data_IF_976657028366
#
_entry.id   IF_976657028366
#
_cell.length_a   1.000
_cell.length_b   1.000
_cell.length_c   1.000
_cell.angle_alpha   90.00
_cell.angle_beta   90.00
_cell.angle_gamma   90.00
#
_symmetry.space_group_name_H-M   'P 1'
#
loop_
_entity.id
_entity.type
_entity.pdbx_description
1 polymer ?
#
# COMPACT_ATOMS: atom_id res chain seq x y z
N UNK A 1 -26.37 25.62 0.28
CA UNK A 1 -25.59 24.18 0.49
C UNK A 1 -24.15 24.27 0.85
N UNK A 2 -23.79 24.89 1.83
CA UNK A 2 -22.01 25.16 2.17
C UNK A 2 -21.42 24.25 3.07
N UNK A 3 -22.43 23.12 3.71
CA UNK A 3 -21.93 22.52 5.04
C UNK A 3 -22.74 20.97 4.71
N UNK A 4 -21.69 20.33 3.87
CA UNK A 4 -21.97 18.77 3.95
C UNK A 4 -21.14 17.99 4.07
N UNK A 5 -21.25 16.82 4.41
CA UNK A 5 -19.91 15.83 4.17
C UNK A 5 -20.09 14.45 3.37
N UNK A 6 -20.98 14.40 2.91
CA UNK A 6 -21.53 13.48 1.71
C UNK A 6 -23.28 14.06 0.75
N UNK A 7 -22.56 14.00 -0.91
CA UNK A 7 -23.69 14.60 -1.21
C UNK A 7 -23.93 13.58 -2.30
N UNK A 8 -25.08 12.89 -2.34
CA UNK A 8 -25.37 12.16 -3.64
C UNK A 8 -26.44 12.37 -4.71
N UNK A 9 -26.28 11.96 -5.96
CA UNK A 9 -27.03 12.71 -7.21
C UNK A 9 -28.00 11.21 -7.68
N UNK A 10 -29.09 11.57 -7.16
CA UNK A 10 -30.22 10.20 -8.13
C UNK A 10 -30.55 10.71 -9.13
N UNK A 11 -30.76 11.77 -10.07
CA UNK A 11 -31.15 11.88 -11.47
C UNK A 11 -30.85 10.87 -12.58
N UNK A 12 -32.53 10.45 -12.79
CA UNK A 12 -32.42 9.11 -14.06
C UNK A 12 -31.69 9.84 -15.41
N UNK A 13 -32.39 11.23 -15.48
CA UNK A 13 -31.19 12.42 -16.47
C UNK A 13 -30.49 13.36 -15.94
N UNK A 14 -29.11 13.72 -16.43
CA UNK A 14 -28.05 14.63 -16.45
C UNK A 14 -28.11 15.59 -16.01
N UNK A 15 -28.73 16.63 -15.10
CA UNK A 15 -28.51 18.23 -15.44
C UNK A 15 -27.25 18.32 -14.97
N UNK A 16 -26.45 19.24 -15.89
CA UNK A 16 -24.90 19.00 -15.78
C UNK A 16 -24.66 20.75 -15.51
N UNK A 17 -25.48 21.36 -14.95
CA UNK A 17 -25.53 22.54 -14.36
C UNK A 17 -25.00 22.51 -12.73
N UNK A 18 -26.58 21.21 -12.58
CA UNK A 18 -26.31 21.02 -11.50
C UNK A 18 -25.34 20.36 -10.34
N UNK A 19 -24.83 19.46 -11.42
CA UNK A 19 -23.35 18.47 -11.46
C UNK A 19 -22.30 19.04 -11.21
N UNK A 20 -21.63 20.07 -11.70
CA UNK A 20 -20.55 21.00 -12.08
C UNK A 20 -20.83 22.22 -10.54
N UNK A 21 -21.73 22.22 -10.06
CA UNK A 21 -22.27 22.90 -8.79
C UNK A 21 -21.57 22.02 -7.86
N UNK A 22 -22.20 21.19 -7.70
CA UNK A 22 -21.39 20.10 -6.96
C UNK A 22 -20.18 19.78 -7.14
N UNK A 23 -19.23 19.99 -8.06
CA UNK A 23 -18.14 19.21 -8.19
C UNK A 23 -17.12 20.08 -7.96
N UNK A 24 -17.76 21.52 -8.46
CA UNK A 24 -17.07 22.74 -8.02
C UNK A 24 -16.69 23.09 -6.37
N UNK A 25 -17.87 22.01 -5.49
CA UNK A 25 -17.52 22.96 -4.40
C UNK A 25 -16.74 21.03 -3.53
N UNK A 26 -15.55 20.59 -4.31
CA UNK A 26 -15.02 19.38 -4.05
C UNK A 26 -14.17 19.63 -3.02
N UNK A 27 -13.96 18.79 -1.87
CA UNK A 27 -12.84 18.86 -1.14
C UNK A 27 -12.57 17.88 -0.84
N UNK A 28 -11.23 17.39 -0.19
CA UNK A 28 -10.77 16.19 0.44
C UNK A 28 -11.52 15.64 1.71
N UNK A 29 -12.59 16.75 2.23
CA UNK A 29 -13.24 16.29 3.73
C UNK A 29 -14.60 15.86 3.20
N UNK A 30 -14.87 16.46 1.81
CA UNK A 30 -16.14 15.49 1.38
C UNK A 30 -16.34 14.26 0.42
N UNK A 31 -17.26 13.90 0.92
CA UNK A 31 -17.97 12.46 -0.07
C UNK A 31 -18.51 13.13 -1.68
N UNK A 32 -18.58 12.62 -2.80
CA UNK A 32 -19.44 12.02 -3.69
C UNK A 32 -20.12 11.07 -4.28
N UNK A 33 -21.25 10.50 -4.15
CA UNK A 33 -21.70 9.66 -5.18
C UNK A 33 -22.83 9.78 -5.95
N UNK A 34 -22.34 9.55 -7.73
CA UNK A 34 -23.39 9.98 -8.70
C UNK A 34 -24.24 8.58 -8.86
N UNK A 35 -25.20 8.23 -8.86
CA UNK A 35 -26.08 7.66 -9.38
C UNK A 35 -26.69 7.63 -10.78
N UNK A 36 -26.31 8.75 -11.64
CA UNK A 36 -26.70 9.03 -13.08
C UNK A 36 -26.03 8.17 -13.89
N UNK A 37 -26.95 8.17 -15.02
CA UNK A 37 -26.41 7.16 -16.22
C UNK A 37 -26.50 8.36 -17.55
N UNK A 38 -25.25 8.16 -18.24
CA UNK A 38 -25.56 8.88 -19.85
C UNK A 38 -24.78 10.28 -19.46
N UNK A 39 -23.52 10.29 -18.78
CA UNK A 39 -22.42 11.07 -19.27
C UNK A 39 -22.13 11.29 -20.59
N UNK A 40 -21.72 12.45 -20.98
CA UNK A 40 -21.01 12.37 -22.27
C UNK A 40 -19.53 12.15 -21.88
N UNK A 41 -19.27 11.26 -23.17
CA UNK A 41 -18.04 10.62 -23.13
C UNK A 41 -17.05 11.34 -23.28
N UNK A 42 -17.29 12.80 -23.67
CA UNK A 42 -16.50 13.87 -23.38
C UNK A 42 -16.32 14.43 -22.65
N UNK A 43 -17.28 14.06 -21.31
CA UNK A 43 -17.03 15.16 -20.00
C UNK A 43 -16.15 15.16 -19.03
N UNK A 44 -15.60 16.05 -18.64
CA UNK A 44 -14.41 16.29 -18.23
C UNK A 44 -15.09 18.03 -16.92
N UNK A 45 -14.20 17.55 -15.66
CA UNK A 45 -14.38 18.89 -14.88
C UNK A 45 -13.21 18.42 -13.67
N UNK A 46 -12.36 19.51 -13.64
CA UNK A 46 -10.85 19.73 -13.14
C UNK A 46 -11.20 18.91 -11.42
N UNK A 47 -12.28 19.08 -11.10
CA UNK A 47 -12.34 18.96 -9.30
C UNK A 47 -13.28 17.53 -9.26
N UNK A 48 -13.58 16.77 -10.28
CA UNK A 48 -14.36 15.68 -10.45
C UNK A 48 -13.57 14.30 -9.35
N UNK A 49 -12.15 14.45 -9.42
CA UNK A 49 -11.50 13.55 -8.41
C UNK A 49 -10.84 13.91 -7.25
N UNK A 50 -11.72 14.86 -6.70
CA UNK A 50 -10.83 15.74 -5.62
C UNK A 50 -11.62 15.19 -4.14
N UNK A 51 -12.54 14.40 -4.23
CA UNK A 51 -13.66 14.22 -2.79
C UNK A 51 -12.46 13.33 -2.22
N UNK A 52 -12.98 12.62 -0.81
CA UNK A 52 -12.12 12.17 -0.32
C UNK A 52 -12.89 10.65 -0.53
N UNK A 53 -14.46 10.27 -1.10
CA UNK A 53 -14.73 8.96 -1.33
C UNK A 53 -15.54 9.51 -2.15
N UNK A 54 -15.61 8.65 -3.69
CA UNK A 54 -15.59 8.67 -4.85
C UNK A 54 -16.79 7.92 -5.58
N UNK A 55 -18.30 7.78 -5.87
CA UNK A 55 -19.03 7.15 -6.90
C UNK A 55 -19.17 7.03 -7.72
N UNK A 56 -18.97 6.93 -8.93
CA UNK A 56 -19.73 6.89 -10.14
C UNK A 56 -20.33 5.75 -11.23
N UNK A 57 -21.76 5.37 -10.96
CA UNK A 57 -22.38 4.67 -11.79
C UNK A 57 -22.07 4.34 -13.15
N UNK A 58 -22.15 5.54 -13.93
CA UNK A 58 -21.28 5.60 -15.30
C UNK A 58 -20.34 6.39 -15.48
N UNK A 59 -19.35 5.93 -15.70
CA UNK A 59 -17.99 6.22 -15.79
C UNK A 59 -16.99 6.06 -17.28
N UNK A 60 -17.56 6.05 -17.84
CA UNK A 60 -17.66 6.17 -19.31
C UNK A 60 -16.28 7.05 -19.61
N UNK A 61 -16.92 8.20 -19.35
CA UNK A 61 -16.15 9.14 -19.77
C UNK A 61 -14.52 9.66 -19.16
N UNK A 62 -14.35 8.77 -17.80
CA UNK A 62 -13.46 8.82 -17.14
C UNK A 62 -11.58 8.10 -18.41
N UNK A 63 -10.77 8.93 -18.11
CA UNK A 63 -9.98 8.10 -18.65
C UNK A 63 -8.36 7.56 -18.23
N UNK A 64 -7.16 6.77 -18.26
CA UNK A 64 -6.42 6.40 -17.78
C UNK A 64 -5.47 7.56 -16.86
N UNK A 65 -5.26 8.59 -17.71
CA UNK A 65 -4.62 10.25 -16.80
C UNK A 65 -5.56 10.67 -15.45
N UNK A 66 -6.51 10.02 -16.02
CA UNK A 66 -7.47 11.08 -14.47
C UNK A 66 -7.13 9.80 -13.12
N UNK A 67 -7.04 7.98 -13.37
CA UNK A 67 -6.91 7.73 -12.56
C UNK A 67 -5.23 7.63 -12.24
N UNK A 68 -4.41 8.09 -12.91
CA UNK A 68 -3.09 8.40 -12.71
C UNK A 68 -2.65 9.47 -11.92
N UNK A 69 -3.39 10.50 -11.61
CA UNK A 69 -3.56 11.86 -11.08
C UNK A 69 -4.47 11.44 -9.91
N UNK A 70 -4.87 10.63 -9.81
CA UNK A 70 -5.51 10.47 -8.57
C UNK A 70 -4.65 10.67 -6.70
N UNK A 71 -5.04 11.67 -5.92
CA UNK A 71 -4.36 11.65 -4.77
C UNK A 71 -4.96 11.95 -4.00
N UNK A 72 -4.64 11.64 -2.49
CA UNK A 72 -5.74 12.42 -1.18
C UNK A 72 -6.87 12.00 -1.19
N UNK A 73 -6.81 10.40 -1.86
CA UNK A 73 -8.28 10.47 -1.97
C UNK A 73 -8.55 8.68 -1.06
N UNK A 74 -9.42 8.46 -0.53
CA UNK A 74 -9.54 6.87 0.19
C UNK A 74 -10.35 6.41 -0.71
N UNK A 75 -11.32 6.37 -1.32
CA UNK A 75 -11.76 5.59 -1.97
C UNK A 75 -12.49 6.25 -3.60
N UNK A 76 -12.05 5.33 -4.51
CA UNK A 76 -13.07 5.51 -5.66
C UNK A 76 -13.37 3.95 -6.69
N UNK A 77 -14.83 4.53 -6.47
CA UNK A 77 -15.77 3.23 -6.91
C UNK A 77 -15.66 3.74 -8.68
N UNK A 78 -16.01 3.38 -9.82
CA UNK A 78 -16.09 3.25 -10.76
C UNK A 78 -17.16 1.97 -11.35
N UNK A 79 -18.00 2.04 -11.83
CA UNK A 79 -18.98 1.47 -12.34
C UNK A 79 -18.99 0.96 -13.98
N UNK A 80 -19.77 1.69 -14.69
CA UNK A 80 -19.55 1.41 -16.17
C UNK A 80 -17.98 2.09 -16.76
N UNK A 81 -17.37 1.65 -17.11
CA UNK A 81 -16.14 2.12 -17.56
C UNK A 81 -15.90 1.85 -19.54
N UNK A 82 -15.11 2.12 -20.07
CA UNK A 82 -14.46 1.89 -21.10
C UNK A 82 -12.92 1.47 -21.02
N UNK A 83 -12.48 0.68 -19.50
CA UNK A 83 -11.49 0.42 -19.80
C UNK A 83 -11.25 -1.04 -20.30
N UNK A 84 -9.82 -1.25 -20.76
CA UNK A 84 -9.64 -2.89 -21.79
C UNK A 84 -8.44 -3.47 -20.81
N UNK A 85 -8.50 -4.56 -20.72
CA UNK A 85 -8.13 -5.78 -19.39
C UNK A 85 -6.43 -4.47 -19.68
N UNK A 86 -5.94 -4.90 -21.27
CA UNK A 86 -4.47 -4.22 -20.79
C UNK A 86 -4.05 -2.81 -20.11
N UNK A 87 -4.76 -1.85 -20.24
CA UNK A 87 -4.87 -0.86 -19.49
C UNK A 87 -5.11 -0.88 -17.88
N UNK A 88 -6.27 -1.52 -17.45
CA UNK A 88 -6.39 -2.03 -16.31
C UNK A 88 -4.76 -2.91 -15.54
N UNK A 89 -4.31 -3.74 -16.14
CA UNK A 89 -3.54 -4.09 -16.04
C UNK A 89 -1.94 -3.81 -15.80
N UNK A 90 -1.95 -2.62 -17.00
CA UNK A 90 -0.97 -1.47 -16.76
C UNK A 90 -0.84 -0.55 -15.41
N UNK A 91 -2.23 0.06 -15.08
CA UNK A 91 -2.31 0.85 -14.24
C UNK A 91 -2.35 0.05 -12.36
N UNK A 92 -2.49 -1.67 -12.66
CA UNK A 92 -2.45 -2.00 -11.70
C UNK A 92 -0.54 -2.23 -11.32
N UNK A 93 -0.09 -2.68 -12.33
CA UNK A 93 1.62 -1.93 -12.22
C UNK A 93 2.29 -0.80 -11.59
N UNK A 94 1.53 -0.11 -11.89
CA UNK A 94 1.86 0.97 -12.29
C UNK A 94 1.59 1.80 -10.49
N UNK A 95 0.42 1.12 -9.63
CA UNK A 95 0.05 1.44 -8.75
C UNK A 95 1.29 0.58 -7.72
N UNK A 96 0.87 -0.69 -8.02
CA UNK A 96 1.70 -1.55 -6.84
C UNK A 96 3.25 -1.18 -6.77
N UNK A 97 3.62 -0.91 -7.89
CA UNK A 97 5.02 -0.31 -8.35
C UNK A 97 5.67 1.27 -8.19
N UNK A 98 4.58 1.98 -7.19
CA UNK A 98 4.87 3.08 -7.01
C UNK A 98 5.51 2.74 -5.68
N UNK A 99 6.69 3.07 -5.51
CA UNK A 99 7.23 3.45 -4.14
C UNK A 99 6.13 3.91 -3.41
N UNK A 100 5.42 3.26 -2.37
CA UNK A 100 4.57 4.28 -1.66
C UNK A 100 5.66 5.15 -0.41
N UNK A 101 5.67 6.33 -0.59
CA UNK A 101 6.10 7.44 0.09
C UNK A 101 4.83 7.33 1.33
N UNK A 102 4.26 6.73 1.89
CA UNK A 102 3.63 6.83 2.98
C UNK A 102 4.72 6.51 4.71
N UNK A 103 5.03 7.13 4.85
CA UNK A 103 6.14 7.30 6.45
C UNK A 103 5.60 6.39 7.55
N UNK A 104 4.30 5.38 6.97
CA UNK A 104 4.32 4.13 7.67
C UNK A 104 4.68 2.97 6.92
N UNK A 105 4.80 2.83 5.43
CA UNK A 105 5.02 2.11 4.91
C UNK A 105 6.26 1.32 5.18
N UNK A 106 7.23 2.53 5.30
CA UNK A 106 8.89 2.76 5.37
C UNK A 106 9.60 1.67 6.66
N UNK A 107 8.03 1.97 7.87
CA UNK A 107 8.52 1.12 8.91
C UNK A 107 7.77 -0.41 8.79
N UNK A 108 7.15 -0.50 7.96
CA UNK A 108 6.57 -2.41 7.41
C UNK A 108 7.45 -2.73 7.06
N UNK A 109 8.02 -1.99 5.55
CA UNK A 109 9.26 -2.59 4.88
C UNK A 109 10.32 -3.05 5.27
N UNK A 110 10.76 -1.82 6.31
CA UNK A 110 12.04 -2.25 7.34
C UNK A 110 11.77 -3.19 8.11
N UNK A 111 10.68 -3.25 8.51
CA UNK A 111 10.02 -4.59 9.48
C UNK A 111 10.28 -6.09 8.64
N UNK A 112 9.83 -5.87 7.53
CA UNK A 112 9.56 -7.25 6.78
C UNK A 112 11.05 -7.38 6.41
N UNK A 113 12.04 -6.55 5.81
CA UNK A 113 13.79 -7.01 5.37
C UNK A 113 14.39 -7.34 6.60
N UNK A 114 13.97 -6.68 7.88
CA UNK A 114 14.82 -6.85 8.83
C UNK A 114 14.46 -8.32 9.17
N UNK A 115 12.95 -8.83 9.08
CA UNK A 115 12.71 -10.14 9.57
C UNK A 115 13.02 -11.21 8.68
N UNK A 116 13.15 -11.01 7.86
CA UNK A 116 13.45 -11.90 6.62
C UNK A 116 15.18 -12.13 6.81
N UNK A 117 16.22 -10.78 6.64
CA UNK A 117 17.17 -11.01 6.99
C UNK A 117 17.88 -11.62 8.50
N UNK A 118 17.03 -11.74 9.61
CA UNK A 118 17.44 -12.32 10.58
C UNK A 118 17.14 -13.47 10.75
N UNK A 119 15.89 -14.03 10.02
CA UNK A 119 15.79 -15.39 9.91
C UNK A 119 16.37 -16.41 9.14
N UNK A 120 17.04 -15.73 8.13
CA UNK A 120 18.65 -16.60 7.32
C UNK A 120 19.25 -16.64 8.36
N UNK A 121 19.86 -15.85 9.21
CA UNK A 121 20.72 -16.09 10.14
C UNK A 121 20.40 -17.00 11.63
N UNK A 122 19.61 -16.56 11.65
CA UNK A 122 18.95 -17.77 12.57
C UNK A 122 18.59 -19.06 12.12
N UNK A 123 18.84 -19.44 10.79
CA UNK A 123 18.81 -20.98 10.11
C UNK A 123 20.32 -21.36 10.03
N UNK A 124 21.08 -20.10 9.85
CA UNK A 124 22.75 -20.74 9.15
C UNK A 124 23.01 -20.80 11.01
N UNK A 125 22.54 -19.80 12.34
CA UNK A 125 23.30 -20.29 13.27
C UNK A 125 22.75 -21.58 13.85
N UNK A 126 21.23 -22.19 13.58
CA UNK A 126 20.91 -23.73 13.75
C UNK A 126 22.04 -24.75 13.47
N UNK A 127 22.12 -24.43 11.98
CA UNK A 127 23.18 -25.50 11.06
C UNK A 127 23.88 -25.49 11.58
N UNK A 128 24.96 -24.58 12.31
CA UNK A 128 26.36 -24.69 12.67
C UNK A 128 26.30 -25.27 13.82
N UNK A 129 25.39 -24.67 14.77
CA UNK A 129 25.43 -25.72 16.38
C UNK A 129 25.13 -26.98 15.90
N UNK A 130 24.70 -27.44 14.85
CA UNK A 130 24.08 -29.14 14.44
C UNK A 130 25.66 -29.72 14.08
N UNK A 131 26.05 -28.90 13.30
CA UNK A 131 27.27 -29.41 12.87
C UNK A 131 28.88 -29.65 13.91
N UNK A 132 28.76 -28.31 14.65
CA UNK A 132 29.59 -28.35 16.02
C UNK A 132 29.41 -29.65 16.28
N UNK A 133 28.17 -30.07 16.87
CA UNK A 133 28.05 -31.42 17.89
C UNK A 133 28.65 -32.59 17.32
N UNK A 134 28.81 -32.76 16.18
CA UNK A 134 29.57 -33.79 14.82
C UNK A 134 30.77 -33.57 14.66
N UNK A 135 31.10 -32.45 14.87
CA UNK A 135 32.84 -31.67 13.89
C UNK A 135 33.64 -32.41 14.02
N UNK A 136 34.66 -31.90 13.11
CA UNK A 136 36.46 -33.00 13.23
C UNK A 136 37.26 -31.56 13.71
N UNK A 137 38.26 -31.46 13.82
CA UNK A 137 39.12 -30.80 14.65
C UNK A 137 39.52 -29.94 13.72
N UNK A 138 38.97 -29.22 12.60
CA UNK A 138 39.31 -28.09 11.84
C UNK A 138 37.85 -27.43 11.94
N UNK A 139 36.89 -28.26 11.61
CA UNK A 139 35.18 -27.24 11.70
C UNK A 139 35.15 -27.03 13.13
N UNK A 140 36.28 -27.28 14.51
CA UNK A 140 35.87 -26.76 15.40
C UNK A 140 36.09 -25.12 15.97
N UNK A 141 37.33 -25.21 14.97
CA UNK A 141 38.28 -23.45 14.72
C UNK A 141 37.14 -22.57 14.40
N UNK A 142 36.63 -23.30 13.19
CA UNK A 142 35.80 -22.36 12.50
C UNK A 142 34.56 -21.92 13.00
N UNK A 143 33.73 -22.92 13.19
CA UNK A 143 32.54 -22.42 13.54
C UNK A 143 32.44 -21.98 15.17
N UNK A 144 32.93 -22.04 15.56
CA UNK A 144 32.74 -21.30 17.24
C UNK A 144 32.61 -19.24 16.65
N UNK A 145 33.79 -19.13 15.57
CA UNK A 145 34.65 -17.81 14.72
C UNK A 145 32.76 -17.66 14.23
N UNK A 146 32.17 -18.24 13.71
CA UNK A 146 31.31 -17.94 12.77
C UNK A 146 29.82 -17.59 13.74
N UNK A 147 29.70 -18.60 14.39
CA UNK A 147 28.78 -18.66 15.35
C UNK A 147 28.81 -16.95 15.91
N UNK A 148 29.96 -16.53 16.78
CA UNK A 148 29.88 -15.25 17.56
C UNK A 148 29.29 -14.01 16.22
N UNK A 149 29.92 -14.31 15.05
CA UNK A 149 29.62 -12.93 14.33
C UNK A 149 28.10 -13.13 13.96
N UNK A 150 27.69 -14.34 14.14
CA UNK A 150 25.97 -14.49 14.07
C UNK A 150 25.28 -14.02 14.71
N UNK A 151 25.98 -14.06 15.81
CA UNK A 151 25.18 -13.36 17.15
C UNK A 151 25.60 -11.86 17.17
N UNK A 152 26.60 -11.69 17.07
CA UNK A 152 26.16 -9.70 16.63
C UNK A 152 25.66 -9.02 15.79
N UNK A 153 25.67 -10.02 14.59
CA UNK A 153 24.65 -9.88 13.60
C UNK A 153 23.34 -9.84 13.62
N UNK A 154 22.70 -10.87 14.46
CA UNK A 154 21.55 -10.73 14.89
C UNK A 154 20.76 -10.30 16.15
N UNK A 155 22.31 -9.61 16.91
CA UNK A 155 21.82 -8.68 18.10
C UNK A 155 21.80 -7.28 17.12
N UNK A 156 22.44 -6.64 16.11
CA UNK A 156 21.94 -5.37 15.44
C UNK A 156 20.53 -5.54 14.81
N UNK A 157 20.08 -6.22 14.80
CA UNK A 157 18.44 -6.78 14.34
C UNK A 157 17.94 -5.94 15.62
N UNK A 158 17.96 -5.92 16.88
CA UNK A 158 17.34 -6.32 18.08
C UNK A 158 17.17 -7.55 18.32
N UNK A 159 17.40 -8.83 17.69
CA UNK A 159 17.17 -10.24 18.26
C UNK A 159 18.24 -10.30 19.38
N UNK A 160 17.78 -10.94 20.86
CA UNK A 160 18.73 -11.80 21.29
C UNK A 160 17.84 -13.03 21.68
N UNK A 161 18.58 -13.69 22.48
CA UNK A 161 18.56 -15.08 23.24
C UNK A 161 18.35 -14.97 25.14
N UNK A 162 16.78 -15.41 24.84
CA UNK A 162 16.70 -15.59 26.78
C UNK A 162 16.61 -16.99 26.48
N UNK A 163 16.85 -17.52 27.74
CA UNK A 163 17.01 -19.17 27.81
C UNK A 163 17.21 -20.15 26.56
N UNK A 164 18.17 -19.48 25.67
CA UNK A 164 18.36 -20.87 24.20
C UNK A 164 16.88 -20.31 23.58
N UNK A 165 16.09 -19.10 23.35
CA UNK A 165 14.97 -18.66 22.47
C UNK A 165 14.97 -17.17 22.21
N UNK A 166 15.37 -17.04 21.05
CA UNK A 166 15.11 -15.62 20.01
C UNK A 166 14.49 -15.15 20.42
N UNK A 167 14.32 -13.68 20.97
CA UNK A 167 13.40 -12.95 21.49
C UNK A 167 13.88 -11.87 21.18
N UNK A 168 12.99 -10.97 20.39
CA UNK A 168 13.36 -9.66 19.73
C UNK A 168 12.74 -8.65 20.60
N UNK A 169 13.65 -7.10 20.92
CA UNK A 169 13.12 -5.83 21.59
C UNK A 169 12.24 -5.34 20.48
N UNK A 170 10.82 -5.45 21.24
CA UNK A 170 10.01 -4.52 20.51
C UNK A 170 10.69 -3.12 21.25
N UNK A 171 10.73 -1.97 20.16
CA UNK A 171 11.02 -0.43 20.78
C UNK A 171 9.75 -0.18 21.67
N UNK A 172 10.02 0.42 23.05
CA UNK A 172 9.38 1.04 23.37
C UNK A 172 8.91 2.02 23.21
N UNK A 173 7.73 2.57 22.64
CA UNK A 173 6.91 3.28 22.25
C UNK A 173 7.08 4.96 23.24
#
# INVERSE_FOLDING_TARGET
MRNWGSCQFEGETLDLEDLKLVLDMASPDRSFASKANGYPIDFRHENAFKFKNMYYKDARWVKMEDLYALKNCCDVVLGRTMFTQPEIKAFINHWVNREFISGEGDKFDKAIRNREGVIELLIEKKQLEMELESADEENKQYIPKRLNQLEDEIESYGVFFANGKATLRLPTL
#
